data_IF_975062350425
#
_entry.id   IF_975062350425
#
_cell.length_a   1.000
_cell.length_b   1.000
_cell.length_c   1.000
_cell.angle_alpha   90.00
_cell.angle_beta   90.00
_cell.angle_gamma   90.00
#
_symmetry.space_group_name_H-M   'P 1'
#
loop_
_entity.id
_entity.type
_entity.pdbx_description
1 polymer ?
#
# COMPACT_ATOMS: atom_id res chain seq x y z
N UNK A 1 6.21 31.68 -19.78
CA UNK A 1 6.64 30.66 -19.10
C UNK A 1 6.69 29.46 -19.92
N UNK A 2 8.42 28.24 -19.83
CA UNK A 2 8.84 27.88 -20.54
C UNK A 2 8.34 26.44 -19.63
N UNK A 3 8.25 25.23 -20.32
CA UNK A 3 7.95 24.13 -20.06
C UNK A 3 8.67 23.64 -18.52
N UNK A 4 8.24 23.10 -17.46
CA UNK A 4 8.88 23.22 -16.56
C UNK A 4 9.10 21.39 -16.69
N UNK A 5 10.62 21.21 -16.55
CA UNK A 5 11.90 20.19 -17.35
C UNK A 5 11.08 18.84 -16.49
N UNK A 6 10.53 19.12 -15.34
CA UNK A 6 10.06 17.86 -14.33
C UNK A 6 9.05 16.62 -14.84
N UNK A 7 8.39 17.44 -16.13
CA UNK A 7 6.57 16.94 -16.09
C UNK A 7 7.17 15.82 -17.82
N UNK A 8 8.01 15.73 -18.19
CA UNK A 8 8.17 14.80 -19.32
C UNK A 8 7.77 13.05 -18.31
N UNK A 9 6.82 12.39 -19.15
CA UNK A 9 6.37 11.38 -18.79
C UNK A 9 7.09 10.07 -19.23
N UNK A 10 7.84 10.47 -20.88
CA UNK A 10 8.74 9.50 -21.48
C UNK A 10 10.17 10.20 -21.81
N UNK A 11 11.15 9.70 -21.39
CA UNK A 11 12.39 9.68 -22.27
C UNK A 11 13.07 8.76 -22.27
N UNK A 12 14.43 8.71 -23.58
CA UNK A 12 15.08 7.48 -24.00
C UNK A 12 15.91 7.28 -22.53
N UNK A 13 16.18 6.44 -22.63
CA UNK A 13 17.06 5.58 -21.53
C UNK A 13 18.40 6.31 -21.80
N UNK A 14 18.73 7.32 -22.96
CA UNK A 14 20.49 7.80 -22.82
C UNK A 14 19.99 9.46 -22.48
N UNK A 15 18.67 9.57 -21.89
CA UNK A 15 18.37 10.83 -21.72
C UNK A 15 17.78 11.98 -22.85
N UNK A 16 18.41 11.46 -24.35
CA UNK A 16 18.71 12.55 -25.30
C UNK A 16 16.92 12.99 -26.11
N UNK A 17 16.58 12.21 -25.89
CA UNK A 17 14.95 12.90 -26.17
C UNK A 17 14.07 12.66 -25.08
N UNK A 18 13.26 13.45 -25.02
CA UNK A 18 11.87 13.77 -23.88
C UNK A 18 10.84 14.18 -24.72
N UNK A 19 9.68 13.60 -24.00
CA UNK A 19 8.24 14.00 -24.23
C UNK A 19 7.03 13.74 -23.59
N UNK A 20 5.96 14.43 -24.00
CA UNK A 20 4.93 14.31 -22.57
C UNK A 20 4.13 13.62 -23.58
N UNK A 21 3.53 12.48 -23.19
CA UNK A 21 2.92 11.83 -23.98
C UNK A 21 1.68 11.23 -23.36
N UNK A 22 1.80 11.00 -22.32
CA UNK A 22 0.78 10.17 -21.20
C UNK A 22 0.02 12.07 -20.42
N UNK A 23 -1.30 11.44 -20.49
CA UNK A 23 -2.77 12.62 -20.06
C UNK A 23 -3.42 12.08 -19.22
N UNK A 24 -3.69 12.57 -17.83
CA UNK A 24 -4.69 12.17 -17.29
C UNK A 24 -5.75 13.19 -17.14
N UNK A 25 -7.41 13.33 -17.68
CA UNK A 25 -8.27 14.32 -17.25
C UNK A 25 -8.95 13.41 -15.91
N UNK A 26 -9.84 14.76 -15.42
CA UNK A 26 -10.43 14.57 -14.70
C UNK A 26 -11.82 15.16 -14.39
N UNK A 27 -13.29 14.53 -13.99
CA UNK A 27 -13.96 15.07 -13.68
C UNK A 27 -14.22 16.46 -13.24
N UNK A 28 -15.16 17.27 -13.08
CA UNK A 28 -15.03 18.94 -12.11
C UNK A 28 -15.62 18.70 -10.98
N UNK A 29 -16.02 17.27 -10.72
CA UNK A 29 -15.96 16.69 -9.32
C UNK A 29 -14.71 16.17 -8.58
N UNK A 30 -13.40 15.85 -9.17
CA UNK A 30 -12.77 15.76 -8.27
C UNK A 30 -11.16 16.97 -8.25
N UNK A 31 -11.00 17.42 -7.26
CA UNK A 31 -10.22 18.37 -6.88
C UNK A 31 -9.09 17.81 -6.84
N UNK A 32 -7.94 18.04 -7.68
CA UNK A 32 -6.38 17.74 -7.68
C UNK A 32 -5.93 18.83 -6.70
N UNK A 33 -5.39 18.21 -5.71
CA UNK A 33 -4.74 18.90 -4.81
C UNK A 33 -2.81 19.04 -5.13
N UNK A 34 -2.36 17.70 -5.73
CA UNK A 34 -1.26 17.62 -6.11
C UNK A 34 -1.03 16.61 -7.10
N UNK A 35 -0.16 17.10 -7.71
CA UNK A 35 0.71 15.75 -9.04
C UNK A 35 1.74 16.05 -9.12
N UNK A 36 2.63 14.16 -9.97
CA UNK A 36 3.54 14.47 -9.68
C UNK A 36 4.04 12.84 -10.70
N UNK A 37 5.69 13.39 -11.64
CA UNK A 37 6.07 12.27 -12.55
C UNK A 37 6.36 11.45 -11.49
N UNK A 38 6.41 9.94 -11.79
CA UNK A 38 7.11 8.98 -10.73
C UNK A 38 7.85 8.40 -11.78
N UNK A 39 8.78 7.52 -11.64
CA UNK A 39 9.44 6.53 -12.30
C UNK A 39 8.80 4.93 -11.63
N UNK A 40 8.96 4.52 -12.46
CA UNK A 40 7.97 2.76 -12.50
C UNK A 40 9.56 2.58 -13.12
N UNK A 41 9.31 0.39 -12.36
CA UNK A 41 10.21 -0.39 -12.73
C UNK A 41 10.14 -1.16 -13.53
N UNK A 42 8.59 -0.83 -14.17
CA UNK A 42 8.40 -1.64 -14.94
C UNK A 42 8.03 -1.36 -16.63
N UNK A 43 8.37 0.09 -17.04
CA UNK A 43 8.32 0.82 -18.23
C UNK A 43 9.23 1.93 -18.44
N UNK A 44 9.48 2.47 -19.56
CA UNK A 44 10.45 3.43 -20.11
C UNK A 44 9.47 4.67 -19.68
N UNK A 45 8.43 4.75 -19.58
CA UNK A 45 7.40 6.06 -19.24
C UNK A 45 7.40 6.01 -17.70
N UNK A 46 7.26 7.48 -17.42
CA UNK A 46 6.67 7.49 -15.79
C UNK A 46 5.72 8.06 -15.34
N UNK A 47 5.05 7.52 -14.34
CA UNK A 47 3.68 7.09 -13.74
C UNK A 47 2.97 8.63 -14.05
N UNK A 48 1.83 9.25 -14.18
CA UNK A 48 1.78 10.85 -13.72
C UNK A 48 0.47 10.13 -12.43
N UNK A 49 1.27 10.29 -11.22
CA UNK A 49 0.28 10.29 -9.59
C UNK A 49 0.15 11.68 -8.94
N UNK A 50 -1.48 11.93 -8.78
CA UNK A 50 -1.80 13.06 -8.87
C UNK A 50 -2.21 12.59 -7.02
N UNK A 51 -2.85 13.68 -6.38
CA UNK A 51 -3.45 13.53 -4.89
C UNK A 51 -4.87 14.52 -5.34
N UNK A 52 -6.05 14.13 -5.02
CA UNK A 52 -7.05 14.55 -5.28
C UNK A 52 -8.05 13.97 -4.20
N UNK A 53 -9.08 15.05 -3.87
CA UNK A 53 -10.24 15.30 -3.11
C UNK A 53 -11.47 15.10 -4.37
N UNK A 54 -12.42 14.50 -4.13
CA UNK A 54 -14.08 14.00 -4.49
C UNK A 54 -15.00 15.19 -4.33
N UNK A 55 -15.25 16.09 -4.82
CA UNK A 55 -16.34 17.60 -4.38
C UNK A 55 -17.52 16.24 -4.08
N UNK A 56 -18.28 16.26 -2.82
CA UNK A 56 -19.39 15.75 -2.03
C UNK A 56 -19.54 15.13 -1.17
N UNK A 57 -20.49 14.85 -0.34
CA UNK A 57 -20.74 14.20 0.86
C UNK A 57 -20.76 12.75 0.43
N UNK A 58 -19.78 11.85 0.75
CA UNK A 58 -20.42 10.08 0.81
C UNK A 58 -20.74 9.59 1.99
N UNK A 59 -21.37 9.20 1.81
CA UNK A 59 -22.26 8.28 2.58
C UNK A 59 -21.58 6.66 2.90
N UNK A 60 -20.11 6.48 3.82
CA UNK A 60 -19.55 5.33 4.05
C UNK A 60 -20.59 4.61 4.61
N UNK A 61 -20.94 3.56 4.25
CA UNK A 61 -21.94 2.26 5.00
C UNK A 61 -20.75 1.66 5.59
N UNK A 62 -21.30 0.66 7.02
CA UNK A 62 -20.89 0.15 8.26
C UNK A 62 -19.57 -0.36 7.69
N UNK A 63 -19.07 -1.00 6.58
CA UNK A 63 -18.22 -1.94 5.90
C UNK A 63 -18.42 -2.95 7.00
N UNK A 64 -18.06 -4.25 6.65
CA UNK A 64 -17.42 -5.43 7.06
C UNK A 64 -15.89 -5.34 7.38
N UNK A 65 -16.01 -6.31 8.32
CA UNK A 65 -14.52 -6.44 8.45
C UNK A 65 -14.14 -7.30 8.19
N UNK A 66 -13.26 -8.28 8.20
CA UNK A 66 -12.88 -9.94 7.37
C UNK A 66 -11.63 -10.42 7.87
N UNK A 67 -11.18 -10.91 8.26
CA UNK A 67 -9.82 -11.56 9.37
C UNK A 67 -8.49 -11.33 7.98
N UNK A 68 -7.82 -10.89 8.03
CA UNK A 68 -7.03 -11.49 7.05
C UNK A 68 -6.34 -13.34 7.32
N UNK A 69 -7.00 -14.43 7.04
CA UNK A 69 -6.74 -15.31 7.61
C UNK A 69 -4.75 -15.76 7.26
N UNK A 70 -4.18 -15.41 6.24
CA UNK A 70 -2.48 -15.53 6.35
C UNK A 70 -1.97 -14.72 7.72
N UNK A 71 -2.51 -14.36 8.57
CA UNK A 71 -1.98 -13.80 10.29
C UNK A 71 -2.38 -14.86 10.82
N UNK A 72 -2.63 -16.24 10.40
CA UNK A 72 -2.77 -17.37 11.47
C UNK A 72 -2.13 -18.15 11.40
N UNK A 73 -1.27 -18.00 10.12
CA UNK A 73 0.09 -18.75 9.77
C UNK A 73 1.27 -18.46 10.64
N UNK A 74 1.74 -17.08 11.24
CA UNK A 74 2.47 -16.64 11.66
C UNK A 74 2.77 -16.78 13.11
N UNK A 75 3.85 -17.60 13.48
CA UNK A 75 4.13 -17.83 14.62
C UNK A 75 4.62 -16.93 15.34
N UNK A 76 4.48 -16.03 15.03
CA UNK A 76 4.85 -14.46 15.79
C UNK A 76 3.69 -13.85 15.89
N UNK A 77 2.57 -13.66 15.30
CA UNK A 77 1.28 -13.72 15.80
C UNK A 77 0.88 -14.84 16.29
N UNK A 78 0.50 -16.05 16.45
CA UNK A 78 0.44 -17.00 17.39
C UNK A 78 0.92 -16.81 18.90
N UNK A 79 1.63 -16.75 18.75
CA UNK A 79 2.95 -16.61 20.20
C UNK A 79 2.17 -15.40 21.16
N UNK A 80 2.29 -14.18 20.17
CA UNK A 80 1.70 -12.77 20.71
C UNK A 80 0.14 -12.80 21.27
N UNK A 81 -0.55 -13.74 20.62
CA UNK A 81 -1.92 -13.67 20.74
C UNK A 81 -2.11 -14.61 21.55
N UNK A 82 -1.37 -15.89 21.78
CA UNK A 82 -1.49 -16.71 23.01
C UNK A 82 -1.31 -16.19 24.42
N UNK A 83 -0.30 -15.18 24.54
CA UNK A 83 0.28 -14.64 25.66
C UNK A 83 -0.75 -13.83 25.84
N UNK A 84 -1.14 -12.63 25.09
CA UNK A 84 -2.40 -11.81 25.22
C UNK A 84 -3.73 -12.77 25.77
N UNK A 85 -4.06 -13.38 25.33
CA UNK A 85 -5.03 -14.62 25.60
C UNK A 85 -5.27 -14.75 27.14
N UNK A 86 -4.11 -15.73 27.21
CA UNK A 86 -3.88 -15.90 28.54
C UNK A 86 -4.53 -14.87 29.45
N UNK A 87 -3.93 -13.36 29.65
CA UNK A 87 -4.07 -12.41 30.00
C UNK A 87 -5.82 -11.99 30.13
N UNK A 88 -6.03 -12.04 28.94
CA UNK A 88 -8.13 -11.97 28.66
C UNK A 88 -9.00 -12.78 29.64
N UNK A 89 -8.04 -14.23 29.87
CA UNK A 89 -8.78 -15.24 30.50
C UNK A 89 -8.53 -14.88 32.04
N UNK A 90 -8.06 -14.21 32.57
CA UNK A 90 -7.88 -13.98 33.62
C UNK A 90 -9.08 -13.00 34.25
N UNK A 91 -9.66 -11.97 33.33
CA UNK A 91 -10.28 -11.57 33.90
C UNK A 91 -11.75 -11.95 33.48
N UNK A 92 -11.65 -13.32 33.17
CA UNK A 92 -13.32 -13.86 33.26
C UNK A 92 -14.55 -13.44 34.08
N UNK A 93 -13.86 -13.39 35.55
CA UNK A 93 -14.33 -13.61 37.10
C UNK A 93 -14.91 -12.20 37.20
N UNK A 94 -14.09 -11.25 36.29
CA UNK A 94 -15.02 -10.14 36.70
C UNK A 94 -16.19 -9.36 35.49
N UNK A 95 -16.93 -10.16 35.14
CA UNK A 95 -17.63 -9.79 34.01
C UNK A 95 -18.66 -10.78 35.01
N UNK A 96 -19.95 -10.09 34.61
CA UNK A 96 -21.62 -10.78 35.83
C UNK A 96 -22.82 -10.36 34.06
N UNK A 97 -23.09 -10.88 33.63
CA UNK A 97 -23.02 -12.77 33.21
C UNK A 97 -21.89 -12.69 31.94
N UNK A 98 -20.98 -13.75 32.14
CA UNK A 98 -20.22 -14.57 31.45
C UNK A 98 -20.47 -13.95 29.90
N UNK A 99 -21.59 -14.45 29.14
CA UNK A 99 -21.81 -13.70 27.73
C UNK A 99 -21.19 -12.52 27.69
N UNK A 100 -21.00 -11.25 28.68
CA UNK A 100 -20.20 -10.07 28.58
C UNK A 100 -18.44 -9.87 27.85
N UNK A 101 -18.67 -11.41 29.13
CA UNK A 101 -17.06 -11.25 28.68
C UNK A 101 -16.96 -12.07 27.13
N UNK A 102 -17.60 -12.98 26.80
CA UNK A 102 -17.45 -13.36 25.38
C UNK A 102 -17.49 -12.39 24.37
N UNK A 103 -18.57 -11.22 24.34
CA UNK A 103 -18.77 -10.26 23.56
C UNK A 103 -17.29 -9.37 23.56
N UNK A 104 -16.69 -9.03 24.92
CA UNK A 104 -15.84 -8.25 24.99
C UNK A 104 -14.54 -9.14 24.34
N UNK A 105 -14.37 -10.54 24.62
CA UNK A 105 -12.99 -11.06 23.99
C UNK A 105 -13.16 -11.19 22.64
N UNK A 106 -14.13 -11.28 22.17
CA UNK A 106 -13.87 -11.92 20.49
C UNK A 106 -13.58 -9.80 19.68
N UNK A 107 -14.19 -8.86 20.86
CA UNK A 107 -13.73 -7.64 20.58
C UNK A 107 -12.32 -7.66 20.33
N UNK A 108 -11.57 -7.98 21.29
CA UNK A 108 -10.65 -7.86 21.64
C UNK A 108 -9.51 -8.64 20.58
N UNK A 109 -9.88 -10.28 20.15
CA UNK A 109 -9.65 -10.96 19.12
C UNK A 109 -9.74 -9.89 17.99
N UNK A 110 -10.69 -9.64 17.92
CA UNK A 110 -10.99 -8.79 16.30
C UNK A 110 -10.09 -7.50 16.35
N UNK A 111 -9.92 -6.24 17.54
CA UNK A 111 -8.96 -5.67 17.14
C UNK A 111 -7.14 -5.82 17.57
N UNK A 112 -6.97 -6.82 18.08
CA UNK A 112 -5.71 -7.94 17.73
C UNK A 112 -5.41 -7.98 16.29
N UNK A 113 -6.49 -8.35 15.26
CA UNK A 113 -6.05 -8.37 14.21
C UNK A 113 -5.96 -7.74 13.30
N UNK A 114 -6.55 -6.69 13.97
CA UNK A 114 -6.80 -5.46 12.99
C UNK A 114 -5.92 -4.71 13.00
N UNK A 115 -5.05 -4.66 14.29
CA UNK A 115 -3.77 -3.95 14.87
C UNK A 115 -2.48 -4.56 14.31
N UNK A 116 -2.43 -6.09 14.21
CA UNK A 116 -1.23 -6.67 13.42
C UNK A 116 -1.43 -6.60 11.96
N UNK A 117 -2.59 -6.30 11.17
CA UNK A 117 -2.99 -6.34 10.00
C UNK A 117 -2.20 -4.68 9.62
N UNK A 118 -2.94 -3.73 10.48
CA UNK A 118 -2.65 -2.43 9.85
C UNK A 118 -1.01 -2.40 10.34
N UNK A 119 -0.24 -2.91 11.00
CA UNK A 119 1.00 -2.87 11.54
C UNK A 119 2.03 -3.45 10.25
N UNK A 120 1.50 -4.51 10.17
CA UNK A 120 2.09 -5.32 8.21
C UNK A 120 1.81 -4.13 7.62
N UNK A 121 0.64 -3.73 7.09
CA UNK A 121 0.32 -2.80 5.70
C UNK A 121 1.25 -1.26 6.15
N UNK A 122 1.18 -1.29 6.81
CA UNK A 122 2.14 0.26 7.34
C UNK A 122 3.66 -0.35 7.03
N UNK A 123 4.10 -1.46 7.71
CA UNK A 123 5.19 -1.54 7.16
C UNK A 123 5.72 -1.88 5.32
N UNK A 124 4.83 -2.54 4.83
CA UNK A 124 4.99 -3.18 3.56
C UNK A 124 4.46 -1.63 3.00
N UNK A 125 3.81 -0.91 2.82
CA UNK A 125 3.88 0.75 2.43
C UNK A 125 5.18 1.59 2.19
N UNK A 126 6.04 1.16 3.32
CA UNK A 126 7.18 2.12 4.41
C UNK A 126 7.93 1.65 3.17
N UNK A 127 8.22 0.09 2.88
CA UNK A 127 9.47 -0.39 2.42
C UNK A 127 8.99 0.25 0.60
N UNK A 128 7.90 -0.36 0.49
CA UNK A 128 7.21 -0.17 -1.16
C UNK A 128 7.93 1.73 -1.41
N UNK A 129 7.41 2.42 -0.99
CA UNK A 129 7.49 4.15 -0.15
C UNK A 129 9.44 4.18 -0.65
N UNK A 130 10.10 3.46 0.64
CA UNK A 130 11.99 3.64 0.06
C UNK A 130 12.32 3.13 -1.16
N UNK A 131 11.68 1.74 -1.37
CA UNK A 131 12.20 1.06 -2.97
C UNK A 131 11.80 2.36 -4.02
N UNK A 132 10.93 2.81 -4.21
CA UNK A 132 10.09 3.97 -4.99
C UNK A 132 11.37 5.04 -4.86
N UNK A 133 11.34 5.53 -3.64
CA UNK A 133 12.42 6.83 -3.37
C UNK A 133 13.82 6.46 -4.32
N UNK A 134 14.04 4.91 -3.97
CA UNK A 134 15.55 4.78 -4.34
C UNK A 134 15.41 4.63 -6.02
N UNK A 135 14.20 4.13 -6.29
CA UNK A 135 13.96 3.82 -7.93
C UNK A 135 14.47 5.65 -8.29
N UNK A 136 13.76 6.15 -8.12
CA UNK A 136 13.59 7.80 -8.75
C UNK A 136 14.81 8.15 -8.46
N UNK A 137 15.63 8.09 -7.31
CA UNK A 137 17.44 8.94 -6.56
C UNK A 137 18.09 7.58 -8.54
N UNK A 138 18.07 6.88 -8.09
CA UNK A 138 19.00 5.49 -9.34
C UNK A 138 18.60 6.37 -10.78
N UNK A 139 17.54 6.73 -11.08
CA UNK A 139 17.43 7.27 -12.29
C UNK A 139 17.63 8.40 -12.88
N UNK A 140 17.31 9.46 -11.39
CA UNK A 140 17.71 10.50 -12.10
C UNK A 140 19.50 11.03 -11.87
N UNK A 141 20.35 9.84 -11.23
CA UNK A 141 21.31 9.59 -11.71
C UNK A 141 21.67 9.36 -12.81
N UNK A 142 20.83 8.52 -13.29
CA UNK A 142 20.91 7.40 -14.63
C UNK A 142 20.66 8.82 -16.13
N UNK A 143 19.97 9.59 -15.65
CA UNK A 143 19.82 10.77 -16.34
C UNK A 143 20.74 12.27 -16.59
N UNK A 144 21.33 12.10 -15.60
CA UNK A 144 23.04 12.88 -15.59
C UNK A 144 24.50 12.21 -15.68
N UNK A 145 24.27 10.93 -16.22
CA UNK A 145 25.54 10.08 -16.82
C UNK A 145 25.89 9.24 -16.16
N UNK A 146 25.54 9.03 -14.78
CA UNK A 146 25.93 8.05 -13.94
C UNK A 146 25.73 6.91 -14.34
N UNK A 147 26.61 5.93 -14.52
CA UNK A 147 26.57 4.54 -14.21
C UNK A 147 26.03 3.93 -12.62
N UNK A 148 25.22 3.64 -13.08
CA UNK A 148 23.57 2.92 -12.30
C UNK A 148 23.44 1.87 -12.30
N UNK A 149 23.41 0.72 -13.28
CA UNK A 149 22.89 -0.11 -13.95
C UNK A 149 22.79 -1.25 -13.12
N UNK A 150 23.84 -1.81 -11.80
CA UNK A 150 23.42 -2.44 -11.36
C UNK A 150 22.53 -2.21 -10.10
N UNK A 151 22.36 -1.53 -9.40
CA UNK A 151 21.95 -0.67 -8.35
C UNK A 151 20.34 -0.79 -8.86
N UNK A 152 20.59 0.18 -9.79
CA UNK A 152 18.78 0.07 -10.53
C UNK A 152 18.14 -1.18 -10.80
N UNK A 153 18.91 -2.14 -11.33
CA UNK A 153 18.66 -3.53 -11.43
C UNK A 153 17.93 -4.20 -10.63
N UNK A 154 18.85 -4.02 -9.52
CA UNK A 154 18.55 -4.90 -7.97
C UNK A 154 17.12 -4.09 -7.47
N UNK A 155 16.78 -2.88 -7.34
CA UNK A 155 16.19 -1.70 -6.84
C UNK A 155 14.90 -2.57 -8.01
N UNK A 156 14.84 -2.32 -9.44
CA UNK A 156 13.69 -3.03 -10.20
C UNK A 156 13.28 -4.46 -9.35
N UNK A 157 13.79 -5.50 -9.16
CA UNK A 157 13.78 -6.31 -8.72
C UNK A 157 13.23 -6.95 -7.31
N UNK A 158 13.99 -6.13 -6.57
CA UNK A 158 12.87 -6.08 -5.41
C UNK A 158 11.79 -5.31 -5.68
N UNK A 159 11.63 -4.28 -6.47
CA UNK A 159 9.72 -3.82 -6.94
C UNK A 159 9.00 -4.66 -7.49
N UNK A 160 9.58 -5.19 -8.39
CA UNK A 160 9.14 -6.44 -9.07
C UNK A 160 8.19 -7.87 -7.91
N UNK A 161 9.12 -7.92 -7.14
CA UNK A 161 8.51 -8.85 -6.37
C UNK A 161 7.57 -8.30 -5.30
N UNK A 162 7.66 -7.66 -4.60
CA UNK A 162 6.90 -6.23 -3.73
C UNK A 162 5.68 -6.19 -4.49
N UNK A 163 5.18 -6.39 -6.27
CA UNK A 163 4.10 -5.65 -6.79
C UNK A 163 3.48 -7.55 -7.27
N UNK A 164 4.34 -8.46 -7.00
CA UNK A 164 3.79 -10.10 -7.50
C UNK A 164 3.04 -10.25 -6.05
N UNK A 165 3.61 -9.82 -4.74
CA UNK A 165 2.77 -9.97 -3.32
C UNK A 165 1.62 -9.73 -3.16
N UNK A 166 1.90 -8.23 -4.02
CA UNK A 166 0.15 -7.25 -4.08
C UNK A 166 -0.71 -7.83 -4.70
N UNK A 167 -0.16 -7.99 -6.20
CA UNK A 167 -1.22 -8.43 -7.15
C UNK A 167 -2.08 -9.90 -6.83
N UNK A 168 -0.78 -11.01 -5.64
CA UNK A 168 -1.81 -11.85 -4.77
C UNK A 168 -3.11 -11.74 -4.11
N UNK A 169 -2.40 -10.68 -3.31
CA UNK A 169 -3.78 -10.15 -2.24
C UNK A 169 -4.47 -9.07 -2.68
N UNK A 170 -4.68 -8.51 -3.82
CA UNK A 170 -5.60 -8.12 -4.46
C UNK A 170 -6.74 -9.11 -4.89
N UNK A 171 -6.00 -10.04 -5.37
CA UNK A 171 -7.03 -11.30 -5.86
C UNK A 171 -7.61 -12.34 -4.93
N UNK A 172 -7.06 -12.33 -3.94
CA UNK A 172 -7.68 -13.01 -2.00
C UNK A 172 -8.78 -11.91 -2.32
N UNK A 173 -8.48 -10.59 -2.21
CA UNK A 173 -9.60 -9.80 -1.61
C UNK A 173 -10.91 -9.61 -3.01
N UNK A 174 -10.52 -9.90 -4.05
CA UNK A 174 -11.55 -10.00 -5.16
C UNK A 174 -12.20 -11.71 -4.99
N UNK A 175 -12.00 -12.27 -4.65
CA UNK A 175 -12.17 -13.74 -5.19
C UNK A 175 -13.68 -13.70 -4.16
N UNK A 176 -13.64 -12.83 -3.32
CA UNK A 176 -14.86 -12.98 -2.19
C UNK A 176 -16.25 -12.37 -2.75
N UNK A 177 -17.00 -14.01 -3.12
CA UNK A 177 -18.54 -13.14 -3.43
C UNK A 177 -19.28 -12.56 -1.78
N UNK A 178 -19.80 -11.50 -2.95
CA UNK A 178 -20.60 -10.95 -1.83
C UNK A 178 -21.58 -11.85 -2.09
N UNK A 179 -22.39 -12.77 -1.13
CA UNK A 179 -23.50 -13.05 -0.42
C UNK A 179 -24.26 -12.11 -0.27
N UNK A 180 -25.16 -11.91 -0.68
CA UNK A 180 -26.30 -11.15 -0.20
C UNK A 180 -27.17 -11.87 0.38
#
# INVERSE_FOLDING_TARGET
MGPDARNFTWSRPDGSVRSRIDFAFTSKSVRIRQHSMVTVHFSDHRAIRFHGELTGKFLRGPGTWKLNSSLLGREDVQEELRRTYSEWQDMKDTFQPIGEWWEWEKGRIQDFFKNVGRKAARGRRKEFSRLQQQLQELHDLQLRGWDVMNPLEAVKKELREHFHDESRRIIFRSKVENRE
#
